data_IF_389840791478
#
_entry.id   IF_389840791478
#
_cell.length_a   1.000
_cell.length_b   1.000
_cell.length_c   1.000
_cell.angle_alpha   90.00
_cell.angle_beta   90.00
_cell.angle_gamma   90.00
#
_symmetry.space_group_name_H-M   'P 1'
#
loop_
_entity.id
_entity.type
_entity.pdbx_description
1 polymer ?
#
# COMPACT_ATOMS: atom_id res chain seq x y z
N UNK A 1 -4.34 16.71 5.19
CA UNK A 1 -4.75 15.59 4.96
C UNK A 1 -4.38 14.43 5.91
N UNK A 2 -2.68 13.87 5.88
CA UNK A 2 -2.60 12.38 6.89
C UNK A 2 -3.61 12.99 8.50
N UNK A 3 -3.27 14.03 8.79
CA UNK A 3 -4.09 14.61 10.25
C UNK A 3 -5.37 14.64 10.40
N UNK A 4 -5.70 14.85 9.24
CA UNK A 4 -7.72 15.02 9.04
C UNK A 4 -8.36 13.52 9.30
N UNK A 5 -7.47 12.47 8.67
CA UNK A 5 -7.96 11.14 8.34
C UNK A 5 -7.56 10.56 10.09
N UNK A 6 -6.41 10.58 10.78
CA UNK A 6 -6.34 10.24 11.89
C UNK A 6 -7.51 10.73 13.10
N UNK A 7 -7.93 12.03 12.67
CA UNK A 7 -8.80 12.51 13.39
C UNK A 7 -10.44 12.10 13.16
N UNK A 8 -10.77 11.39 12.20
CA UNK A 8 -11.52 10.55 11.77
C UNK A 8 -11.58 9.42 11.78
N UNK A 9 -10.69 9.08 12.37
CA UNK A 9 -10.21 7.30 12.48
C UNK A 9 -10.41 6.98 10.92
N UNK A 10 -9.85 7.15 9.74
CA UNK A 10 -9.91 6.96 8.52
C UNK A 10 -8.14 6.52 8.18
N UNK A 11 -8.51 4.95 7.71
CA UNK A 11 -7.20 3.80 7.74
C UNK A 11 -6.78 4.47 6.06
N UNK A 12 -5.77 4.78 5.94
CA UNK A 12 -5.21 4.80 4.56
C UNK A 12 -5.08 3.03 3.93
N UNK A 13 -5.52 2.82 2.62
CA UNK A 13 -4.82 1.29 1.76
C UNK A 13 -3.94 1.83 0.91
N UNK A 14 -2.34 1.74 0.64
CA UNK A 14 -1.91 1.78 -0.73
C UNK A 14 -1.10 0.89 -0.51
N UNK A 15 -0.23 0.74 -1.81
CA UNK A 15 0.83 -0.16 -2.07
C UNK A 15 1.98 -0.84 -1.77
N UNK A 16 2.42 0.70 -0.76
CA UNK A 16 3.84 0.30 -0.64
C UNK A 16 5.12 0.49 -1.83
N UNK A 17 4.30 1.00 -2.89
CA UNK A 17 5.20 1.27 -3.81
C UNK A 17 6.40 2.61 -3.30
N UNK A 18 7.19 3.15 -4.83
CA UNK A 18 8.03 4.45 -4.28
C UNK A 18 6.86 5.60 -4.28
N UNK A 19 7.77 6.63 -3.81
CA UNK A 19 6.65 8.08 -4.03
C UNK A 19 5.71 7.93 -3.31
N UNK A 20 4.46 8.47 -3.68
CA UNK A 20 3.08 8.56 -2.85
C UNK A 20 2.60 7.65 -2.14
N UNK A 21 3.18 6.43 -2.43
CA UNK A 21 2.55 5.19 -1.65
C UNK A 21 3.40 5.06 0.12
N UNK A 22 4.57 5.28 -0.36
CA UNK A 22 5.58 5.52 0.62
C UNK A 22 5.17 6.58 1.38
N UNK A 23 4.48 7.31 0.84
CA UNK A 23 4.97 8.89 1.64
C UNK A 23 3.39 9.11 2.53
N UNK A 24 2.26 8.71 1.41
CA UNK A 24 1.00 8.20 2.17
C UNK A 24 0.90 7.54 3.84
N UNK A 25 2.37 6.45 3.68
CA UNK A 25 1.99 5.52 4.63
C UNK A 25 2.59 5.91 5.86
N UNK A 26 3.86 6.57 5.45
CA UNK A 26 5.01 7.46 6.24
C UNK A 26 4.03 8.75 7.00
N UNK A 27 3.50 9.15 6.32
CA UNK A 27 2.65 10.29 6.90
C UNK A 27 1.58 9.89 7.94
N UNK A 28 0.73 9.06 7.63
CA UNK A 28 -0.31 8.61 8.42
C UNK A 28 -0.06 7.90 9.66
N UNK A 29 1.28 7.27 9.77
CA UNK A 29 2.24 6.41 11.03
C UNK A 29 2.82 7.89 11.81
N UNK A 30 3.39 8.83 10.89
CA UNK A 30 3.46 10.50 11.98
C UNK A 30 2.48 10.91 12.38
N UNK A 31 1.33 10.86 12.02
CA UNK A 31 0.33 11.04 12.62
C UNK A 31 -0.13 10.74 13.93
N UNK A 32 0.03 9.64 14.16
CA UNK A 32 -0.33 8.21 15.08
C UNK A 32 -0.89 7.83 14.55
N UNK A 33 -1.60 7.34 13.27
CA UNK A 33 -2.82 6.83 12.60
C UNK A 33 -2.02 5.27 12.48
N UNK A 34 -3.23 4.42 11.71
CA UNK A 34 -2.73 3.15 11.34
C UNK A 34 -3.20 2.71 9.68
N UNK A 35 -2.14 2.11 8.76
CA UNK A 35 -2.21 1.73 7.67
C UNK A 35 -1.85 0.49 7.07
N UNK A 36 -2.72 0.04 5.55
CA UNK A 36 -3.12 -0.98 5.48
C UNK A 36 -2.13 -1.30 3.92
N UNK A 37 -1.11 -1.92 3.89
CA UNK A 37 0.03 -2.00 2.82
C UNK A 37 -0.59 -3.39 1.86
N UNK A 38 -0.95 -2.99 0.42
CA UNK A 38 -1.49 -3.92 -0.27
C UNK A 38 -0.24 -4.44 -1.27
N UNK A 39 0.09 -5.49 -1.48
CA UNK A 39 1.27 -5.57 -2.23
C UNK A 39 1.39 -6.43 -2.82
N UNK A 40 1.87 -6.27 -3.98
CA UNK A 40 2.01 -7.07 -5.83
C UNK A 40 2.72 -8.25 -5.90
N UNK A 41 3.34 -8.60 -4.36
CA UNK A 41 4.16 -9.84 -4.27
C UNK A 41 3.20 -10.77 -3.59
N UNK A 42 3.82 -11.67 -3.67
CA UNK A 42 2.80 -13.15 -2.60
C UNK A 42 3.54 -12.64 -0.74
N UNK A 43 2.37 -12.88 -0.05
CA UNK A 43 2.60 -12.36 1.56
C UNK A 43 4.14 -12.68 2.03
N UNK A 44 4.42 -13.95 1.62
CA UNK A 44 5.61 -14.42 2.10
C UNK A 44 6.93 -14.45 1.31
N UNK A 45 6.36 -13.41 0.25
CA UNK A 45 7.57 -12.26 -0.71
C UNK A 45 8.46 -12.01 -0.07
N UNK A 46 9.82 -11.48 -0.19
CA UNK A 46 10.81 -10.19 0.23
C UNK A 46 9.75 -8.90 0.01
N UNK A 47 9.83 -7.84 0.46
CA UNK A 47 9.35 -6.35 0.43
C UNK A 47 9.74 -5.95 -0.96
N UNK A 48 9.18 -5.63 -1.80
CA UNK A 48 9.22 -4.96 -3.09
C UNK A 48 8.59 -3.44 -3.05
N UNK A 49 9.57 -2.12 -2.82
CA UNK A 49 11.00 -2.47 -3.44
C UNK A 49 11.65 -3.01 -1.78
N UNK A 50 12.72 -3.31 -1.98
CA UNK A 50 13.26 -3.44 -0.98
C UNK A 50 13.99 -2.60 0.10
N UNK A 51 13.97 -1.06 -0.52
CA UNK A 51 14.12 0.00 0.50
C UNK A 51 13.04 0.43 1.45
N UNK A 52 11.79 -0.04 0.34
CA UNK A 52 10.64 0.12 1.93
C UNK A 52 10.57 -0.83 3.02
N UNK A 53 11.46 -1.78 2.90
CA UNK A 53 11.13 -2.94 3.89
C UNK A 53 11.00 -2.12 5.74
N UNK A 54 12.14 -1.28 5.83
CA UNK A 54 12.08 -0.72 7.19
C UNK A 54 10.33 -0.08 7.61
N UNK A 55 9.41 0.59 6.35
CA UNK A 55 8.34 1.22 6.39
C UNK A 55 7.76 0.17 6.83
N UNK A 56 7.86 -0.98 6.17
CA UNK A 56 6.68 -2.72 5.84
C UNK A 56 6.61 -2.62 7.21
N UNK A 57 7.67 -2.64 7.80
CA UNK A 57 7.97 -3.11 9.87
C UNK A 57 7.45 -2.49 10.27
N UNK A 58 7.24 -0.81 10.25
CA UNK A 58 7.01 0.17 11.04
C UNK A 58 5.35 -0.13 10.95
N UNK A 59 4.66 -0.24 9.52
CA UNK A 59 3.44 0.01 9.49
C UNK A 59 3.01 -1.27 10.77
N UNK A 60 3.66 -2.40 10.71
CA UNK A 60 3.28 -3.63 11.65
C UNK A 60 2.90 -3.14 12.78
N UNK A 61 4.66 -2.63 13.53
CA UNK A 61 5.16 -2.20 14.81
C UNK A 61 3.96 -1.35 15.36
N UNK A 62 3.09 0.06 14.50
CA UNK A 62 1.98 0.86 14.86
C UNK A 62 0.53 -0.29 14.91
N UNK A 63 0.09 -1.49 14.59
CA UNK A 63 -0.66 -2.01 14.55
C UNK A 63 -1.48 -1.83 13.37
N UNK A 64 -1.16 -1.41 12.38
CA UNK A 64 -1.26 -1.79 10.65
C UNK A 64 -1.08 -2.97 10.06
N UNK A 65 -1.46 -3.37 8.99
CA UNK A 65 -1.63 -4.49 8.61
C UNK A 65 -0.62 -4.27 7.15
N UNK A 66 -0.58 -5.99 6.85
CA UNK A 66 -0.24 -6.00 5.15
C UNK A 66 -1.14 -6.86 4.65
N UNK A 67 -1.46 -6.80 3.48
CA UNK A 67 -1.97 -7.75 2.71
C UNK A 67 -1.39 -8.00 0.98
N UNK A 68 -1.29 -9.15 0.33
CA UNK A 68 -1.13 -9.39 -0.90
C UNK A 68 -2.13 -9.58 -1.24
N UNK A 69 -1.74 -9.16 -3.01
CA UNK A 69 -2.89 -9.59 -4.06
C UNK A 69 -2.50 -10.30 -5.00
N UNK A 70 -1.72 -11.39 -4.86
CA UNK A 70 -1.47 -12.75 -5.08
C UNK A 70 -2.25 -13.52 -4.49
N UNK A 71 -2.56 -14.60 -5.01
CA UNK A 71 -3.60 -15.96 -4.85
C UNK A 71 -2.37 -16.43 -3.59
N UNK A 72 -3.13 -16.76 -2.56
CA UNK A 72 -2.45 -17.26 -1.12
C UNK A 72 -1.77 -18.74 -1.23
N UNK A 73 -2.00 -19.66 -3.14
CA UNK A 73 -1.51 -20.66 -3.18
C UNK A 73 0.11 -20.45 -3.87
N UNK A 74 0.32 -18.92 -4.64
CA UNK A 74 1.40 -18.16 -4.97
C UNK A 74 2.06 -17.38 -3.61
N UNK A 75 2.17 -17.72 -2.46
CA UNK A 75 2.78 -17.05 -1.34
C UNK A 75 4.02 -16.30 -1.62
N UNK A 76 5.09 -16.81 -2.41
CA UNK A 76 6.45 -16.30 -2.71
C UNK A 76 6.61 -15.69 -3.96
N UNK A 77 5.85 -15.51 -4.59
CA UNK A 77 5.40 -14.71 -5.66
C UNK A 77 6.03 -13.29 -5.87
N UNK A 78 7.19 -13.40 -6.57
CA UNK A 78 8.18 -11.93 -6.67
C UNK A 78 7.29 -11.01 -7.39
N UNK A 79 8.14 -9.49 -7.21
CA UNK A 79 7.59 -8.81 -7.99
C UNK A 79 7.78 -8.24 -9.22
N UNK A 80 6.51 -7.89 -10.03
CA UNK A 80 6.16 -8.16 -11.03
C UNK A 80 5.42 -6.92 -11.83
N UNK A 81 5.83 -6.52 -13.16
CA UNK A 81 4.78 -5.07 -13.78
C UNK A 81 3.56 -6.11 -14.06
N UNK A 82 3.26 -7.09 -14.64
CA UNK A 82 1.86 -7.79 -14.61
C UNK A 82 1.29 -7.98 -13.43
N UNK A 83 1.72 -7.98 -12.47
CA UNK A 83 0.89 -8.05 -10.68
C UNK A 83 0.69 -6.39 -10.37
N UNK A 84 1.40 -5.42 -10.68
CA UNK A 84 0.48 -4.00 -10.05
C UNK A 84 -0.45 -3.63 -10.84
N UNK A 85 -1.38 -3.79 -11.76
CA UNK A 85 -2.54 -3.64 -12.07
C UNK A 85 -3.73 -4.37 -10.94
N UNK A 86 -3.70 -5.60 -10.89
CA UNK A 86 -4.00 -7.06 -10.00
C UNK A 86 -4.50 -6.26 -8.73
N UNK A 87 -3.11 -5.68 -8.34
CA UNK A 87 -2.59 -5.08 -6.92
C UNK A 87 -3.91 -3.95 -6.70
N UNK A 88 -3.42 -3.03 -7.81
CA UNK A 88 -4.59 -1.74 -8.02
C UNK A 88 -5.90 -2.04 -7.09
N UNK A 89 -6.32 -3.31 -8.24
CA UNK A 89 -7.86 -3.54 -7.97
C UNK A 89 -8.40 -3.99 -6.48
N UNK A 90 -7.71 -4.63 -5.92
CA UNK A 90 -7.26 -5.54 -5.08
C UNK A 90 -7.53 -4.21 -3.89
N UNK A 91 -6.49 -3.06 -4.07
CA UNK A 91 -6.29 -1.76 -3.36
C UNK A 91 -7.49 -1.04 -3.46
N UNK A 92 -8.31 -0.62 -4.37
CA UNK A 92 -9.99 0.21 -4.81
C UNK A 92 -10.67 -0.60 -4.23
N UNK A 93 -10.74 -1.90 -4.79
CA UNK A 93 -11.94 -2.77 -3.98
C UNK A 93 -11.92 -3.00 -2.74
N UNK A 94 -10.73 -2.77 -1.82
CA UNK A 94 -10.79 -2.80 -0.08
C UNK A 94 -11.03 -1.28 0.42
N UNK A 95 -11.13 -0.26 -0.61
CA UNK A 95 -11.72 1.16 0.35
C UNK A 95 -13.15 1.34 -0.49
N UNK A 96 -13.02 2.07 0.24
CA UNK A 96 -14.60 3.15 0.17
C UNK A 96 -14.61 4.09 -0.44
N UNK A 97 -13.39 4.68 -0.80
CA UNK A 97 -13.00 5.90 -1.79
C UNK A 97 -11.75 6.05 -2.31
N UNK A 98 -11.13 6.47 -3.22
CA UNK A 98 -9.40 6.73 -3.64
C UNK A 98 -9.69 7.98 -3.90
N UNK A 99 -8.27 8.44 -3.33
CA UNK A 99 -7.51 9.60 -3.50
C UNK A 99 -6.54 9.35 -4.79
N UNK A 100 -6.26 10.20 -5.63
CA UNK A 100 -5.47 10.48 -6.67
C UNK A 100 -4.48 11.72 -6.58
N UNK A 101 -3.50 11.66 -6.05
CA UNK A 101 -2.31 12.75 -5.61
C UNK A 101 -1.78 13.32 -7.11
N UNK A 102 -0.93 12.46 -7.69
CA UNK A 102 -0.70 12.52 -8.86
C UNK A 102 -0.45 11.54 -9.73
N UNK A 103 -1.01 11.35 -10.72
CA UNK A 103 -0.93 11.05 -12.03
C UNK A 103 -0.15 11.09 -13.73
N UNK A 104 0.49 10.60 -13.94
CA UNK A 104 1.49 11.19 -15.57
C UNK A 104 0.41 10.46 -16.11
N UNK A 105 0.57 10.64 -17.86
CA UNK A 105 -0.20 10.53 -18.79
C UNK A 105 -0.07 8.90 -19.19
N UNK A 106 1.37 8.44 -18.25
CA UNK A 106 1.58 7.10 -18.41
C UNK A 106 1.28 6.56 -17.44
N UNK A 107 0.86 6.64 -16.43
CA UNK A 107 0.60 6.38 -14.75
C UNK A 107 0.05 5.16 -15.20
N UNK A 108 0.02 4.05 -13.79
CA UNK A 108 -1.42 2.99 -13.90
C UNK A 108 -1.97 3.77 -13.15
N UNK A 109 -2.19 4.57 -12.59
CA UNK A 109 -3.37 5.36 -11.24
C UNK A 109 -4.70 6.09 -12.11
N UNK A 110 -4.62 5.71 -13.66
CA UNK A 110 -5.64 5.96 -14.53
C UNK A 110 -6.97 4.89 -13.57
N UNK A 111 -7.90 5.15 -12.72
CA UNK A 111 -8.84 4.45 -12.84
C UNK A 111 -9.99 4.14 -14.08
#
# INVERSE_FOLDING_TARGET
>A
MAREFVEHDVVIASGLAKRIDAAAHQALLAAGGRTFAVMGTGIAAPIHPAENRPLAKAILGAGGARGSAAEQVLAHQPAGEVHLPRRNVVTSGTTLGSVVIEASCTSGAKM
#
